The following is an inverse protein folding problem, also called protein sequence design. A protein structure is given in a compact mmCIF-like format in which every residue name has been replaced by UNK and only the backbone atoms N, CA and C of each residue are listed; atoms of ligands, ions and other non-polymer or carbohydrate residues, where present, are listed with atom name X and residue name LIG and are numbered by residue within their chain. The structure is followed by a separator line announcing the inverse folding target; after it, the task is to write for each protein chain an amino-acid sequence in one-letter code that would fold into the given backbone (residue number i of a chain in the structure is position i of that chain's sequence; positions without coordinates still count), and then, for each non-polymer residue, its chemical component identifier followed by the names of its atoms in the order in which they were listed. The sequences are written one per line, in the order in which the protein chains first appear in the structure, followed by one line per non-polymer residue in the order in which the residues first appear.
data_IF_660987435945
#
_entry.id   IF_660987435945
#
_cell.length_a   1.000
_cell.length_b   1.000
_cell.length_c   1.000
_cell.angle_alpha   90.00
_cell.angle_beta   90.00
_cell.angle_gamma   90.00
#
_symmetry.space_group_name_H-M   'P 1'
#
loop_
_entity.id
_entity.type
_entity.pdbx_description
1 polymer ?
#
# COMPACT_ATOMS: atom_id res chain seq x y z
N UNK A 1 17.47 -18.15 33.43
CA UNK A 1 17.37 -18.82 32.02
C UNK A 1 15.95 -18.70 31.87
N UNK A 2 14.98 -18.08 31.20
CA UNK A 2 13.85 -17.77 30.75
C UNK A 2 14.40 -17.44 29.37
N UNK A 3 14.00 -18.07 28.17
CA UNK A 3 14.16 -18.26 26.61
C UNK A 3 13.25 -16.90 26.52
N UNK A 4 13.03 -15.85 26.58
CA UNK A 4 11.62 -15.06 26.15
C UNK A 4 11.16 -15.24 24.39
N UNK A 5 10.78 -16.34 24.44
CA UNK A 5 10.57 -16.97 22.96
C UNK A 5 9.23 -15.70 22.72
N UNK A 6 9.65 -14.90 21.99
CA UNK A 6 8.66 -14.31 20.83
C UNK A 6 7.30 -14.51 20.88
N UNK A 7 6.61 -14.20 21.15
CA UNK A 7 4.93 -14.81 20.74
C UNK A 7 4.69 -15.06 19.47
N UNK A 8 4.52 -15.91 18.87
CA UNK A 8 4.46 -16.86 17.74
C UNK A 8 3.29 -15.18 16.83
N UNK A 9 3.89 -14.97 15.67
CA UNK A 9 3.20 -14.13 14.70
C UNK A 9 1.93 -14.93 14.91
N UNK A 10 0.47 -14.50 14.55
CA UNK A 10 -0.64 -14.92 14.21
C UNK A 10 -0.96 -15.06 13.06
N UNK A 11 -0.36 -15.62 12.27
CA UNK A 11 -0.41 -15.98 10.76
C UNK A 11 -1.61 -16.55 9.95
N UNK A 12 -3.13 -17.11 10.82
CA UNK A 12 -3.93 -16.73 10.38
C UNK A 12 -4.27 -15.29 10.06
N UNK A 13 -4.26 -14.76 11.21
CA UNK A 13 -4.75 -12.87 11.05
C UNK A 13 -3.85 -12.35 9.61
N UNK A 14 -2.94 -12.32 9.95
CA UNK A 14 -2.22 -11.89 8.55
C UNK A 14 -2.53 -12.63 7.50
N UNK A 15 -2.67 -13.35 6.99
CA UNK A 15 -3.47 -14.09 5.81
C UNK A 15 -5.07 -13.49 5.48
N UNK A 16 -5.67 -13.82 6.82
CA UNK A 16 -7.14 -13.29 6.37
C UNK A 16 -6.73 -12.01 5.96
N UNK A 17 -6.00 -11.15 6.64
CA UNK A 17 -6.14 -9.57 6.34
C UNK A 17 -5.31 -9.12 4.92
N UNK A 18 -4.50 -9.83 4.27
CA UNK A 18 -4.11 -9.90 3.41
C UNK A 18 -4.68 -10.35 2.02
N UNK A 19 -5.60 -11.38 2.21
CA UNK A 19 -6.72 -11.23 1.74
C UNK A 19 -8.17 -10.39 1.46
N UNK A 20 -8.46 -10.03 2.69
CA UNK A 20 -9.63 -9.08 2.93
C UNK A 20 -9.30 -7.77 1.96
N UNK A 21 -8.19 -7.33 2.12
CA UNK A 21 -7.62 -5.95 1.71
C UNK A 21 -7.28 -6.34 0.18
N UNK A 22 -6.68 -7.27 -0.59
CA UNK A 22 -6.54 -8.06 -1.59
C UNK A 22 -8.38 -8.00 -2.36
N UNK A 23 -8.99 -8.23 -1.70
CA UNK A 23 -10.76 -8.01 -1.93
C UNK A 23 -11.41 -6.86 -1.57
N UNK A 24 -11.12 -5.96 -1.01
CA UNK A 24 -11.38 -4.48 -0.82
C UNK A 24 -10.92 -3.48 -1.84
N UNK A 25 -9.86 -4.07 -2.61
CA UNK A 25 -9.21 -3.17 -3.90
C UNK A 25 -9.92 -3.83 -5.05
N UNK A 26 -9.95 -5.20 -5.35
CA UNK A 26 -10.66 -6.19 -5.95
C UNK A 26 -12.35 -5.29 -5.91
N UNK A 27 -13.03 -4.81 -4.98
CA UNK A 27 -14.44 -4.47 -4.69
C UNK A 27 -14.46 -2.58 -5.11
N UNK A 28 -13.43 -1.95 -5.13
CA UNK A 28 -13.31 -0.50 -5.19
C UNK A 28 -13.02 -0.67 -6.80
N UNK A 29 -12.85 -1.55 -8.01
CA UNK A 29 -12.65 -2.03 -8.82
C UNK A 29 -14.24 -2.12 -9.83
N UNK A 30 -14.84 -2.26 -9.07
CA UNK A 30 -16.53 -2.63 -9.56
C UNK A 30 -16.92 -0.76 -9.82
N UNK A 31 -16.31 0.15 -8.65
CA UNK A 31 -16.61 1.12 -9.14
C UNK A 31 -16.11 1.51 -10.71
N UNK A 32 -16.97 2.44 -11.60
CA UNK A 32 -16.97 2.47 -13.32
C UNK A 32 -15.77 3.78 -12.73
N UNK A 33 -14.55 3.20 -13.93
CA UNK A 33 -13.56 3.62 -14.32
C UNK A 33 -13.73 5.55 -15.19
N UNK A 34 -12.98 6.48 -14.92
CA UNK A 34 -13.98 7.96 -15.58
C UNK A 34 -12.49 7.72 -16.75
N UNK A 35 -12.95 7.23 -18.01
CA UNK A 35 -12.15 7.47 -19.13
C UNK A 35 -11.67 9.00 -19.23
N UNK A 36 -10.57 9.27 -19.39
CA UNK A 36 -10.22 10.42 -20.08
C UNK A 36 -9.17 10.42 -21.33
N UNK A 37 -9.67 11.57 -22.03
CA UNK A 37 -8.24 11.82 -23.05
C UNK A 37 -7.23 11.70 -22.86
N UNK A 38 -6.47 10.83 -23.67
CA UNK A 38 -4.52 10.63 -23.29
C UNK A 38 -4.47 9.07 -23.99
N UNK A 39 -3.16 8.71 -23.32
CA UNK A 39 -2.90 7.18 -23.28
C UNK A 39 -4.02 6.34 -22.74
N UNK A 40 -4.65 6.16 -23.02
CA UNK A 40 -5.73 5.19 -22.30
C UNK A 40 -5.82 4.41 -20.80
N UNK A 41 -5.76 5.54 -20.18
CA UNK A 41 -5.18 4.93 -18.47
C UNK A 41 -6.25 6.13 -18.13
N UNK A 42 -7.55 4.96 -17.00
CA UNK A 42 -8.84 5.58 -16.43
C UNK A 42 -8.53 6.01 -15.13
N UNK A 43 -8.94 7.10 -14.95
CA UNK A 43 -9.06 7.61 -13.08
C UNK A 43 -9.54 5.90 -12.82
N UNK A 44 -9.36 5.54 -11.90
CA UNK A 44 -10.08 4.92 -10.77
C UNK A 44 -10.01 5.08 -9.22
N UNK A 45 -11.19 4.01 -8.78
CA UNK A 45 -11.12 3.92 -7.06
C UNK A 45 -10.01 3.44 -6.43
N UNK A 46 -9.96 2.63 -7.42
CA UNK A 46 -8.32 1.36 -6.78
C UNK A 46 -7.37 1.95 -6.31
N UNK A 47 -6.67 2.71 -6.81
CA UNK A 47 -5.21 3.64 -5.74
C UNK A 47 -6.05 4.11 -4.59
N UNK A 48 -7.01 4.13 -4.28
CA UNK A 48 -7.40 4.68 -2.60
C UNK A 48 -7.33 3.00 -2.53
N UNK A 49 -7.52 1.83 -2.45
CA UNK A 49 -7.10 1.00 -1.68
C UNK A 49 -5.71 0.13 -1.78
N UNK A 50 -4.95 0.84 -2.59
CA UNK A 50 -3.58 0.91 -2.68
C UNK A 50 -2.99 1.21 -1.38
N UNK A 51 -3.43 2.57 -1.48
CA UNK A 51 -2.77 3.72 -0.12
C UNK A 51 -3.80 2.84 1.14
N UNK A 52 -4.64 2.62 1.19
CA UNK A 52 -5.21 2.04 2.38
C UNK A 52 -4.50 0.95 3.09
N UNK A 53 -4.13 -0.38 1.64
CA UNK A 53 -3.74 -1.73 1.98
C UNK A 53 -2.19 -1.15 2.95
N UNK A 54 -1.44 -0.21 2.38
CA UNK A 54 0.06 0.36 2.88
C UNK A 54 -0.65 1.20 4.64
N UNK A 55 -1.36 1.77 4.71
CA UNK A 55 -1.63 2.88 5.60
C UNK A 55 -2.09 1.96 7.04
N UNK A 56 -2.73 0.78 6.71
CA UNK A 56 -3.69 -0.03 7.98
C UNK A 56 -2.53 -0.88 7.98
N UNK A 57 -2.02 -2.14 7.14
CA UNK A 57 -1.60 -3.17 7.48
C UNK A 57 0.09 -3.20 7.49
N UNK A 58 0.69 -1.47 7.08
CA UNK A 58 1.96 -1.70 7.27
C UNK A 58 2.49 -2.48 5.61
N UNK A 59 3.98 -2.49 5.81
CA UNK A 59 4.77 -2.61 4.64
C UNK A 59 4.57 -3.74 4.05
N UNK A 60 4.62 -4.65 5.06
CA UNK A 60 4.94 -6.33 4.11
C UNK A 60 3.31 -6.87 4.01
N UNK A 61 2.67 -6.63 4.86
CA UNK A 61 1.53 -6.88 4.46
C UNK A 61 0.46 -6.28 3.71
N UNK A 62 0.70 -5.02 3.27
CA UNK A 62 0.41 -3.93 2.24
C UNK A 62 0.98 -4.71 1.11
N UNK A 63 2.13 -5.04 0.99
CA UNK A 63 2.68 -5.51 -0.57
C UNK A 63 2.13 -7.04 -0.54
N UNK A 64 2.41 -7.78 0.09
CA UNK A 64 1.44 -8.85 -0.12
C UNK A 64 0.09 -8.63 -0.30
N UNK A 65 -1.17 -7.75 0.44
CA UNK A 65 -2.14 -7.75 -0.60
C UNK A 65 -1.85 -7.51 -1.67
N UNK A 66 -1.51 -6.50 -2.26
CA UNK A 66 -1.70 -6.12 -3.55
C UNK A 66 -0.61 -6.90 -4.85
N UNK A 67 -0.10 -8.06 -4.02
CA UNK A 67 0.55 -8.37 -4.90
C UNK A 67 -0.29 -10.26 -4.64
N UNK A 68 -0.83 -10.53 -4.02
CA UNK A 68 -1.97 -11.36 -4.34
C UNK A 68 -3.13 -10.81 -5.19
N UNK A 69 -3.58 -9.37 -5.10
CA UNK A 69 -4.29 -8.87 -6.17
C UNK A 69 -4.27 -9.08 -7.34
N UNK A 70 -2.60 -8.40 -7.45
CA UNK A 70 -2.09 -8.86 -8.96
C UNK A 70 -2.14 -10.16 -9.58
N UNK A 71 -1.80 -11.48 -8.77
CA UNK A 71 -1.68 -12.17 -9.24
C UNK A 71 -3.27 -13.10 -9.59
N UNK A 72 -3.87 -12.54 -8.71
CA UNK A 72 -5.19 -13.11 -9.13
C UNK A 72 -5.68 -12.33 -10.61
N UNK A 73 -5.70 -10.83 -10.52
CA UNK A 73 -5.38 -10.18 -11.99
C UNK A 73 -5.41 -11.12 -13.28
N UNK A 74 -3.83 -11.65 -13.10
CA UNK A 74 -2.77 -12.11 -14.04
C UNK A 74 -3.54 -13.80 -14.58
N UNK A 75 -3.76 -14.61 -13.02
CA UNK A 75 -4.81 -15.61 -13.15
C UNK A 75 -6.13 -15.61 -14.01
N UNK A 76 -6.72 -14.49 -14.49
CA UNK A 76 -7.35 -14.13 -15.05
C UNK A 76 -8.78 -13.24 -14.69
N UNK A 77 -8.85 -13.05 -13.09
CA UNK A 77 -9.98 -12.03 -12.72
C UNK A 77 -10.32 -10.90 -13.69
N UNK A 78 -11.53 -10.70 -13.46
CA UNK A 78 -11.46 -9.48 -14.43
C UNK A 78 -11.80 -8.22 -12.62
N UNK A 79 -10.38 -7.87 -12.40
CA UNK A 79 -10.36 -7.32 -10.53
C UNK A 79 -10.05 -5.66 -10.94
N UNK A 80 -9.87 -5.33 -12.03
CA UNK A 80 -9.28 -4.11 -12.74
C UNK A 80 -10.58 -3.31 -13.08
N UNK A 81 -10.88 -2.03 -12.62
CA UNK A 81 -11.25 -1.26 -13.26
C UNK A 81 -11.84 -1.02 -14.61
N UNK A 82 -13.26 -1.16 -15.04
CA UNK A 82 -13.71 -1.76 -16.33
C UNK A 82 -13.76 -3.09 -16.66
N UNK A 83 -13.83 -3.92 -15.71
CA UNK A 83 -13.75 -5.19 -15.85
C UNK A 83 -12.50 -5.90 -16.48
N UNK A 84 -11.26 -5.38 -16.21
CA UNK A 84 -10.01 -5.36 -16.53
C UNK A 84 -9.69 -6.92 -16.10
N UNK A 85 -8.65 -7.68 -16.81
CA UNK A 85 -8.05 -8.77 -15.97
C UNK A 85 -7.41 -9.80 -17.14
N UNK A 86 -6.62 -10.70 -16.49
CA UNK A 86 -5.58 -11.67 -17.70
C UNK A 86 -4.33 -10.93 -17.98
N UNK A 87 -3.54 -11.77 -18.73
CA UNK A 87 -1.98 -11.45 -19.16
C UNK A 87 -2.18 -10.09 -20.14
N UNK A 88 -3.27 -9.69 -20.70
CA UNK A 88 -3.79 -8.95 -21.73
C UNK A 88 -3.08 -7.35 -21.10
N UNK A 89 -3.49 -7.38 -19.75
CA UNK A 89 -3.29 -6.40 -18.85
C UNK A 89 -1.81 -5.33 -19.12
N UNK A 90 -0.96 -6.93 -19.17
CA UNK A 90 1.05 -6.71 -19.63
C UNK A 90 0.99 -5.86 -20.49
N UNK A 91 0.23 -5.98 -21.46
CA UNK A 91 0.37 -4.96 -22.87
C UNK A 91 -0.32 -3.86 -23.01
N UNK A 92 -0.88 -3.58 -21.75
CA UNK A 92 -1.48 -2.07 -21.77
C UNK A 92 -1.05 -0.92 -21.42
N UNK A 93 -1.19 0.43 -21.47
CA UNK A 93 -0.51 1.61 -20.97
C UNK A 93 -0.36 1.58 -19.34
N UNK A 94 -1.53 0.87 -18.92
CA UNK A 94 -1.73 0.73 -17.00
C UNK A 94 -0.52 -0.28 -16.70
N UNK A 95 -0.03 -1.01 -17.40
CA UNK A 95 0.99 -2.00 -16.81
C UNK A 95 1.70 -1.57 -15.56
N UNK A 96 2.45 -0.19 -16.11
CA UNK A 96 2.99 0.46 -14.99
C UNK A 96 2.69 0.62 -13.83
N UNK A 97 1.18 1.30 -13.70
CA UNK A 97 0.45 1.24 -12.52
C UNK A 97 0.58 0.26 -11.90
N UNK A 98 -0.15 -0.79 -12.61
CA UNK A 98 -0.69 -2.33 -12.38
C UNK A 98 0.81 -3.14 -11.48
N UNK A 99 1.63 -3.14 -12.29
CA UNK A 99 3.08 -3.72 -11.61
C UNK A 99 3.74 -2.66 -10.02
N UNK A 100 3.23 -1.40 -10.62
CA UNK A 100 3.13 -0.42 -9.30
C UNK A 100 2.64 -0.75 -7.95
N UNK A 101 1.43 -1.28 -8.03
CA UNK A 101 0.68 -1.50 -6.59
C UNK A 101 1.03 -2.14 -5.22
N UNK A 102 1.95 -3.62 -5.66
CA UNK A 102 2.65 -3.34 -4.50
C UNK A 102 3.49 -2.75 -4.16
N UNK A 103 4.59 -2.12 -4.94
CA UNK A 103 5.53 -1.40 -4.66
C UNK A 103 4.91 -0.05 -3.64
N UNK A 104 4.02 0.47 -4.36
CA UNK A 104 3.32 1.88 -3.89
C UNK A 104 2.53 0.94 -2.27
N UNK A 105 2.14 0.35 -2.01
CA UNK A 105 1.19 -0.32 -0.60
C UNK A 105 2.42 -0.29 -0.03
N UNK A 106 3.65 -1.32 -0.14
CA UNK A 106 4.93 -0.82 0.33
C UNK A 106 5.55 0.42 1.09
N UNK A 107 5.76 1.16 -0.49
CA UNK A 107 6.13 2.62 0.45
C UNK A 107 5.26 3.47 1.48
N UNK A 108 4.33 3.31 0.94
CA UNK A 108 3.26 3.16 2.08
C UNK A 108 2.90 2.95 3.55
N UNK A 109 2.90 2.25 3.59
CA UNK A 109 3.28 1.12 4.67
C UNK A 109 4.65 1.76 5.40
N UNK A 110 5.60 1.41 4.59
CA UNK A 110 7.36 1.62 5.34
C UNK A 110 6.93 3.34 5.80
N UNK A 111 6.65 4.09 5.16
CA UNK A 111 6.91 5.96 5.35
C UNK A 111 5.66 5.69 6.47
N UNK A 112 4.57 5.10 6.62
CA UNK A 112 3.26 4.72 7.85
C UNK A 112 4.42 4.47 8.91
N UNK A 113 5.01 3.31 9.21
CA UNK A 113 5.71 2.33 10.14
C UNK A 113 7.12 3.50 10.62
N UNK A 114 7.63 4.14 9.72
CA UNK A 114 8.53 4.91 10.26
C UNK A 114 8.80 6.42 11.13
N UNK A 115 7.20 6.90 10.39
CA UNK A 115 6.45 8.09 10.67
C UNK A 115 5.62 8.42 11.44
N UNK A 116 4.74 7.10 11.43
CA UNK A 116 3.44 7.45 11.99
C UNK A 116 3.01 6.80 13.08
N UNK A 117 3.66 6.50 13.75
CA UNK A 117 3.47 5.47 15.08
C UNK A 117 3.29 6.35 16.79
N UNK A 118 2.46 7.19 17.41
CA UNK A 118 1.18 6.36 16.90
C UNK A 118 0.46 6.74 15.55
N UNK A 119 -0.58 6.32 15.42
CA UNK A 119 -1.29 7.10 13.96
C UNK A 119 -1.25 8.49 13.77
N UNK A 120 -0.81 9.40 13.54
CA UNK A 120 -0.91 11.06 13.50
C UNK A 120 -1.44 11.18 11.92
N UNK A 121 -2.56 12.02 11.71
CA UNK A 121 -3.08 12.56 10.66
C UNK A 121 -2.38 13.29 9.47
N UNK A 122 -1.48 14.11 10.03
CA UNK A 122 -0.39 14.48 9.07
C UNK A 122 0.36 14.01 8.49
N UNK A 123 1.50 13.35 9.51
CA UNK A 123 2.34 12.20 9.08
C UNK A 123 1.83 10.79 7.99
N UNK A 124 0.85 10.64 8.18
CA UNK A 124 -0.44 9.75 7.45
C UNK A 124 -0.60 9.92 6.34
N UNK A 125 -1.31 11.28 5.82
CA UNK A 125 -1.38 11.90 3.94
C UNK A 125 -0.40 12.34 3.54
N UNK A 126 0.86 12.66 4.09
CA UNK A 126 2.05 12.68 3.45
C UNK A 126 2.96 11.35 3.13
N UNK A 127 2.75 10.50 3.95
CA UNK A 127 2.77 8.85 4.05
C UNK A 127 2.05 8.28 2.88
N UNK A 128 1.14 8.51 2.75
CA UNK A 128 -0.07 7.91 1.77
C UNK A 128 0.09 8.67 0.33
N UNK A 129 0.81 9.76 0.49
CA UNK A 129 1.04 10.86 -1.02
C UNK A 129 2.16 10.72 -1.39
N UNK A 130 2.98 10.12 -0.81
CA UNK A 130 4.32 9.88 -1.41
C UNK A 130 4.54 8.51 -2.02
N UNK A 131 4.07 7.42 -1.11
CA UNK A 131 3.90 6.17 -1.33
C UNK A 131 3.12 6.10 -2.04
N UNK A 132 1.50 6.38 -2.23
CA UNK A 132 0.73 6.15 -2.79
C UNK A 132 0.74 6.99 -4.63
N UNK A 133 0.84 8.09 -4.40
CA UNK A 133 0.87 8.94 -5.92
C UNK A 133 2.15 8.79 -6.37
N UNK A 134 3.12 9.47 -5.76
CA UNK A 134 4.72 9.94 -6.29
C UNK A 134 5.36 8.70 -6.58
N UNK A 135 5.29 7.61 -5.62
CA UNK A 135 6.38 6.55 -5.87
C UNK A 135 5.42 5.33 -6.66
N UNK A 136 4.11 5.64 -7.02
CA UNK A 136 2.87 4.94 -7.86
C UNK A 136 3.45 5.52 -9.13
N UNK A 137 3.63 6.49 -9.50
CA UNK A 137 3.96 7.42 -10.96
C UNK A 137 4.99 7.08 -11.71
N UNK A 138 5.60 6.51 -10.68
CA UNK A 138 7.59 6.19 -11.65
C UNK A 138 7.51 4.92 -12.33
N UNK A 139 6.75 3.86 -11.83
CA UNK A 139 6.47 2.67 -12.67
C UNK A 139 5.49 3.10 -13.78
N UNK A 140 4.12 3.94 -13.27
CA UNK A 140 3.67 3.90 -13.71
C UNK A 140 3.33 5.02 -15.63
N UNK A 141 4.27 5.88 -15.41
CA UNK A 141 4.65 6.91 -16.32
C UNK A 141 5.72 6.28 -17.35
N UNK A 142 6.90 5.06 -16.95
CA UNK A 142 7.25 4.13 -17.58
C UNK A 142 6.54 3.78 -18.58
N UNK A 143 5.50 2.50 -17.32
CA UNK A 143 4.88 1.55 -18.56
C UNK A 143 3.75 2.53 -19.57
N UNK A 144 2.79 3.70 -19.04
CA UNK A 144 2.60 4.49 -20.33
C UNK A 144 3.40 4.89 -21.47
N UNK A 145 5.08 5.46 -20.97
CA UNK A 145 5.97 6.05 -22.34
C UNK A 145 6.32 4.70 -23.28
N UNK A 146 6.19 3.43 -22.74
CA UNK A 146 6.36 2.28 -23.51
C UNK A 146 5.78 1.83 -24.29
N UNK A 147 4.46 1.57 -23.94
CA UNK A 147 3.21 0.67 -24.19
C UNK A 147 2.59 1.55 -25.29
N UNK A 148 2.34 2.89 -24.80
CA UNK A 148 1.85 4.10 -25.84
C UNK A 148 2.43 4.80 -26.55
N UNK A 149 4.32 4.27 -26.37
CA UNK A 149 4.84 4.44 -27.72
C UNK A 149 5.16 6.30 -27.29
N UNK A 150 5.03 7.20 -26.56
CA UNK A 150 4.90 8.49 -26.28
C UNK A 150 6.22 8.55 -25.55
N UNK A 151 6.88 9.94 -25.81
CA UNK A 151 8.14 10.50 -24.68
C UNK A 151 7.58 10.58 -23.34
N UNK A 152 8.94 10.20 -22.30
CA UNK A 152 8.48 10.26 -20.95
C UNK A 152 7.87 11.76 -20.65
N UNK A 153 8.59 12.81 -20.95
CA UNK A 153 7.48 14.20 -20.22
C UNK A 153 6.46 14.07 -21.08
N UNK A 154 5.91 13.28 -21.98
CA UNK A 154 4.17 13.53 -22.23
C UNK A 154 3.73 12.64 -21.74
N UNK A 155 4.40 11.43 -21.20
CA UNK A 155 3.91 10.41 -20.50
C UNK A 155 3.50 11.53 -18.90
N UNK A 156 4.55 11.49 -18.30
CA UNK A 156 4.37 12.46 -17.71
C UNK A 156 3.52 13.64 -16.65
N UNK A 157 3.59 14.25 -18.44
CA UNK A 157 2.00 15.33 -18.44
C UNK A 157 0.83 14.68 -18.83
N UNK A 158 0.66 13.45 -18.90
CA UNK A 158 -0.75 12.84 -18.66
C UNK A 158 -1.18 12.22 -17.60
N UNK A 159 0.21 11.92 -16.89
CA UNK A 159 -0.48 11.45 -15.25
C UNK A 159 -0.93 12.79 -14.42
N UNK A 160 -1.16 14.38 -14.60
CA UNK A 160 -1.05 15.53 -14.12
C UNK A 160 -2.61 15.30 -13.71
N UNK A 161 -3.10 14.63 -15.13
CA UNK A 161 -4.71 15.00 -15.04
C UNK A 161 -5.30 13.87 -13.49
N UNK A 162 -4.61 12.79 -13.12
CA UNK A 162 -4.49 11.88 -12.31
C UNK A 162 -4.41 12.74 -10.63
N UNK A 163 -3.38 13.48 -10.81
CA UNK A 163 -2.75 14.27 -9.74
C UNK A 163 -3.97 14.44 -8.92
N UNK A 164 -4.74 15.37 -8.98
CA UNK A 164 -5.97 15.92 -7.97
C UNK A 164 -6.42 14.91 -7.37
N UNK A 165 -7.83 14.21 -7.78
CA UNK A 165 -7.84 12.72 -7.54
C UNK A 165 -7.61 12.33 -5.97
N UNK A 166 -5.98 11.32 -6.96
CA UNK A 166 -5.19 11.02 -6.42
C UNK A 166 -4.91 11.80 -4.86
N UNK A 167 -4.38 13.26 -4.76
CA UNK A 167 -4.06 13.74 -3.63
C UNK A 167 -5.29 13.61 -2.50
N UNK A 168 -6.80 13.70 -3.42
CA UNK A 168 -7.78 13.45 -2.72
C UNK A 168 -7.91 12.11 -2.04
N UNK A 169 -7.83 10.95 -2.62
CA UNK A 169 -7.83 9.49 -2.01
C UNK A 169 -6.49 9.02 -0.99
N UNK A 170 -5.44 10.71 -0.84
CA UNK A 170 -4.62 10.13 -0.33
C UNK A 170 -5.04 10.54 1.20
N UNK A 171 -5.66 11.49 1.25
CA UNK A 171 -6.39 12.25 2.49
C UNK A 171 -7.64 11.51 3.00
N UNK A 172 -8.51 11.07 2.14
CA UNK A 172 -9.19 9.88 2.51
C UNK A 172 -8.75 8.94 3.49
N UNK A 173 -7.49 8.12 2.53
CA UNK A 173 -6.97 6.99 3.10
C UNK A 173 -6.36 7.43 3.93
N UNK A 174 -5.75 8.57 4.73
CA UNK A 174 -5.12 8.39 6.00
C UNK A 174 -6.04 8.56 7.38
N UNK A 175 -7.18 9.23 6.54
CA UNK A 175 -8.44 9.85 7.26
C UNK A 175 -8.85 8.49 7.81
N UNK A 176 -9.39 7.20 7.03
CA UNK A 176 -9.63 5.81 6.82
C UNK A 176 -8.68 5.02 8.15
N UNK A 177 -7.45 5.26 7.91
CA UNK A 177 -6.32 4.66 8.03
C UNK A 177 -6.74 5.00 9.75
N UNK A 178 -6.24 6.57 10.18
CA UNK A 178 -6.50 6.69 11.46
C UNK A 178 -7.49 6.22 11.75
N UNK A 179 -8.95 6.20 11.84
CA UNK A 179 -10.12 5.46 12.20
C UNK A 179 -9.44 4.11 12.50
N UNK A 180 -9.51 3.45 11.59
CA UNK A 180 -9.19 1.48 11.44
C UNK A 180 -7.71 1.91 13.20
N UNK A 181 -6.91 2.37 13.51
CA UNK A 181 -6.01 2.56 14.38
C UNK A 181 -6.61 3.09 15.33
N UNK A 182 -7.40 3.55 15.30
CA UNK A 182 -7.66 4.01 16.94
C UNK A 182 -8.98 3.10 17.34
N UNK A 183 -9.81 2.01 16.54
CA UNK A 183 -10.34 0.88 16.87
C UNK A 183 -9.54 -0.24 16.77
N UNK A 184 -8.76 -0.50 16.01
CA UNK A 184 -7.76 -1.30 15.74
C UNK A 184 -6.33 -1.23 16.71
N UNK A 185 -6.00 -1.54 17.60
CA UNK A 185 -4.24 -0.55 17.99
C UNK A 185 -3.89 -1.94 18.71
N UNK A 186 -2.88 -1.81 17.23
CA UNK A 186 -2.03 -3.50 17.44
C UNK A 186 -1.78 -4.05 15.45
N UNK A 187 -2.77 -3.13 15.26
CA UNK A 187 -2.66 -3.37 13.39
C UNK A 187 -1.03 -3.04 13.12
N UNK A 188 -0.64 -1.97 13.60
CA UNK A 188 0.59 -1.35 12.57
C UNK A 188 1.88 -1.99 13.39
N UNK A 189 2.52 -2.83 12.64
CA UNK A 189 3.71 -3.30 13.16
C UNK A 189 4.60 -2.13 13.76
N UNK A 190 4.80 -2.25 15.51
CA UNK A 190 5.94 -1.46 15.85
C UNK A 190 7.31 -1.07 15.90
N UNK A 191 7.79 -0.61 15.23
CA UNK A 191 9.00 -0.63 14.88
C UNK A 191 9.90 -0.04 16.12
N UNK A 192 9.32 1.00 16.67
CA UNK A 192 9.68 1.65 17.61
C UNK A 192 10.17 0.21 18.54
N UNK A 193 9.36 -0.98 19.28
CA UNK A 193 9.87 -1.47 19.96
C UNK A 193 11.20 -2.83 19.61
N UNK A 194 11.10 -2.70 18.12
CA UNK A 194 12.10 -3.43 17.66
C UNK A 194 14.12 -3.15 17.66
N UNK A 195 13.81 -1.80 17.38
CA UNK A 195 15.22 -0.72 17.46
C UNK A 195 15.18 -0.51 18.88
N UNK A 196 14.67 -1.30 20.01
CA UNK A 196 15.42 -0.92 21.24
C UNK A 196 16.23 -1.59 21.41
N UNK A 197 17.53 -1.54 21.68
CA UNK A 197 18.44 -2.12 22.42
C UNK A 197 18.25 -2.90 24.06
N UNK A 198 18.56 -4.47 23.50
CA UNK A 198 18.49 -5.24 24.91
C UNK A 198 19.51 -4.28 25.91
N UNK A 199 19.15 -3.65 26.77
CA UNK A 199 20.33 -2.53 27.71
C UNK A 199 20.52 -3.99 28.63
N UNK A 200 21.76 -4.02 28.19
CA UNK A 200 22.90 -5.05 29.43
C UNK A 200 22.17 -4.53 30.60
N UNK A 201 21.73 -4.38 31.74
CA UNK A 201 21.51 -4.05 32.88
C UNK A 201 20.37 -4.64 33.71
N UNK A 202 19.46 -5.63 32.64
CA UNK A 202 19.03 -6.59 33.41
C UNK A 202 19.39 -8.06 33.96
N UNK A 203 20.59 -7.75 33.82
CA UNK A 203 21.82 -9.23 33.77
C UNK A 203 22.05 -8.97 35.32
N UNK A 204 22.22 -8.02 35.76
CA UNK A 204 22.73 -7.60 37.24
C UNK A 204 22.56 -6.90 38.51
N UNK A 205 21.05 -6.93 38.62
CA UNK A 205 20.39 -7.05 39.90
C UNK A 205 20.74 -7.93 41.21
N UNK A 206 21.72 -7.46 41.84
CA UNK A 206 22.18 -8.04 43.13
C UNK A 206 21.17 -8.64 43.93
N UNK A 207 20.91 -10.00 44.29
CA UNK A 207 20.30 -10.50 45.19
C UNK A 207 20.38 -10.16 46.39
N UNK A 208 19.70 -8.76 46.62
CA UNK A 208 19.38 -8.51 48.00
C UNK A 208 18.91 -9.80 48.58
N UNK A 209 19.08 -10.47 49.34
CA UNK A 209 18.34 -11.06 50.76
C UNK A 209 19.67 -12.01 51.52
N UNK A 210 19.76 -11.41 52.66
CA UNK A 210 20.06 -12.15 53.95
C UNK A 210 21.18 -12.10 54.35
#
# INVERSE_FOLDING_TARGET
MTDAHPAPRNRTRDLTQVAVFAGIVAALGVVPAITIPGPGVPITLQTLGVMLAGAVLGSKRGFSALLLFDVLVLAGLPLLAGGRGGLAVLASPTVGYFIGFPIAAFAVGWLVERFGSPFRILPGIVSTAVGGVFVLYLPGIIGVALVAKIGFGAAALSALAFLPGDLAKAVIAAVIARGVHKAYPGLLPDRRRRDRPTSPDQATAPAVDA
#
